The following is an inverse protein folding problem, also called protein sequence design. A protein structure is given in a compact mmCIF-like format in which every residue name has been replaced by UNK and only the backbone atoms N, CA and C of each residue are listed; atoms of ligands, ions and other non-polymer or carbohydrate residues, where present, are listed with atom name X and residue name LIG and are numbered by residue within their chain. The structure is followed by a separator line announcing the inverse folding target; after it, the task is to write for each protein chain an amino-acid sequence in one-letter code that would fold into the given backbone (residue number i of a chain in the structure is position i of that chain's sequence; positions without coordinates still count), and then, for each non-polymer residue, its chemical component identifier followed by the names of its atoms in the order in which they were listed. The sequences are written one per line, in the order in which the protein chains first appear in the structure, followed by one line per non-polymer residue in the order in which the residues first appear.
data_IF_300134122624
#
_entry.id   IF_300134122624
#
_cell.length_a   1.000
_cell.length_b   1.000
_cell.length_c   1.000
_cell.angle_alpha   90.00
_cell.angle_beta   90.00
_cell.angle_gamma   90.00
#
_symmetry.space_group_name_H-M   'P 1'
#
loop_
_entity.id
_entity.type
_entity.pdbx_description
1 polymer ?
#
# COMPACT_ATOMS: atom_id res chain seq x y z
N UNK A 1 5.97 -17.68 -6.20
CA UNK A 1 6.60 -17.48 -5.24
C UNK A 1 6.32 -15.49 -4.80
N UNK A 2 5.76 -15.41 -4.00
CA UNK A 2 5.54 -13.23 -3.68
C UNK A 2 6.39 -13.51 -2.69
N UNK A 3 7.23 -13.76 -3.25
CA UNK A 3 8.90 -13.12 -2.05
C UNK A 3 8.27 -11.50 -1.97
N UNK A 4 7.99 -10.81 -0.77
CA UNK A 4 8.10 -9.37 -0.02
C UNK A 4 9.78 -9.38 -0.57
N UNK A 5 9.67 -7.75 -0.72
CA UNK A 5 10.91 -7.30 -1.05
C UNK A 5 12.11 -7.43 -0.65
N UNK A 6 12.41 -8.76 0.30
CA UNK A 6 13.46 -9.47 0.91
C UNK A 6 13.28 -10.85 0.77
N UNK A 7 12.61 -11.42 -0.45
CA UNK A 7 12.96 -12.64 -0.68
C UNK A 7 12.45 -13.89 0.44
N UNK A 8 11.26 -13.13 1.35
CA UNK A 8 11.04 -13.83 2.69
C UNK A 8 9.33 -14.30 2.87
N UNK A 9 9.19 -14.85 3.22
CA UNK A 9 7.99 -15.61 2.64
C UNK A 9 6.71 -14.54 3.88
N UNK A 10 5.68 -14.19 2.83
CA UNK A 10 4.89 -13.07 3.38
C UNK A 10 4.16 -13.21 5.12
N UNK A 11 4.49 -14.41 5.78
CA UNK A 11 4.32 -14.92 7.10
C UNK A 11 5.59 -14.25 8.34
N UNK A 12 6.56 -14.43 7.75
CA UNK A 12 7.38 -13.57 8.11
C UNK A 12 7.55 -11.97 8.00
N UNK A 13 6.89 -11.69 6.93
CA UNK A 13 6.64 -9.93 6.79
C UNK A 13 5.67 -9.61 7.87
N UNK A 14 4.47 -9.82 7.73
CA UNK A 14 4.02 -10.17 8.62
C UNK A 14 4.34 -9.85 10.38
N UNK A 15 4.81 -10.87 10.45
CA UNK A 15 5.95 -10.93 12.05
C UNK A 15 6.72 -9.72 11.94
N UNK A 16 7.49 -9.32 10.83
CA UNK A 16 8.05 -8.21 11.25
C UNK A 16 7.29 -6.95 11.44
N UNK A 17 5.83 -6.54 10.79
CA UNK A 17 5.08 -5.62 11.14
C UNK A 17 4.92 -5.56 12.56
N UNK A 18 4.50 -6.61 12.91
CA UNK A 18 3.49 -7.41 14.10
C UNK A 18 4.55 -6.74 15.03
N UNK A 19 5.91 -7.39 15.28
CA UNK A 19 7.06 -6.75 16.02
C UNK A 19 7.09 -5.27 16.51
N UNK A 20 7.61 -4.31 14.85
CA UNK A 20 7.18 -3.15 14.95
C UNK A 20 6.77 -2.05 15.34
N UNK A 21 4.96 -2.53 15.26
CA UNK A 21 3.61 -1.97 15.63
C UNK A 21 3.87 -2.28 17.60
N UNK A 22 4.21 -3.37 17.87
CA UNK A 22 4.71 -3.34 19.16
C UNK A 22 5.58 -2.71 19.90
N UNK A 23 6.50 -2.30 18.79
CA UNK A 23 7.64 -1.54 19.81
C UNK A 23 7.27 0.04 19.34
N UNK A 24 6.62 0.20 18.01
CA UNK A 24 5.95 1.63 18.14
C UNK A 24 4.98 2.09 19.04
N UNK A 25 3.83 1.24 19.11
CA UNK A 25 3.14 1.39 20.62
C UNK A 25 3.88 1.60 21.56
N UNK A 26 4.76 0.53 21.90
CA UNK A 26 5.92 1.30 23.60
C UNK A 26 6.55 2.96 23.32
N UNK A 27 6.75 3.10 21.95
CA UNK A 27 7.80 4.41 22.00
C UNK A 27 6.65 5.04 22.16
N UNK A 28 5.39 5.08 21.53
CA UNK A 28 4.10 6.01 21.54
C UNK A 28 3.51 6.45 23.10
N UNK A 29 3.82 4.99 23.70
CA UNK A 29 3.31 5.46 25.26
C UNK A 29 4.67 5.85 26.66
N UNK A 30 5.36 6.12 25.31
CA UNK A 30 6.86 6.11 26.40
C UNK A 30 7.36 7.75 26.29
N UNK A 31 6.01 8.21 25.21
CA UNK A 31 6.19 10.20 24.81
C UNK A 31 7.70 10.21 24.04
N UNK A 32 8.25 9.42 23.57
CA UNK A 32 9.47 9.55 22.81
C UNK A 32 9.29 10.08 21.46
N UNK A 33 7.67 9.53 20.68
CA UNK A 33 7.57 10.13 19.60
C UNK A 33 7.49 11.68 19.27
N UNK A 34 6.86 12.09 20.88
CA UNK A 34 7.05 13.82 20.58
C UNK A 34 7.88 14.77 20.10
N UNK A 35 9.33 13.69 20.94
CA UNK A 35 11.00 14.43 21.14
C UNK A 35 11.16 14.27 19.70
N UNK A 36 10.71 12.83 19.29
CA UNK A 36 11.38 12.37 17.69
C UNK A 36 10.85 14.13 16.61
N UNK A 37 9.68 14.04 16.67
CA UNK A 37 8.64 15.06 15.74
C UNK A 37 9.29 16.13 15.70
N UNK A 38 9.81 16.73 17.33
CA UNK A 38 10.11 18.09 17.20
C UNK A 38 11.50 18.19 16.63
N UNK A 39 12.15 17.33 16.26
CA UNK A 39 13.00 17.63 15.69
C UNK A 39 13.51 17.96 14.69
N UNK A 40 12.28 17.49 13.72
CA UNK A 40 12.33 17.11 11.50
C UNK A 40 11.50 18.78 11.72
N UNK A 41 12.76 19.71 11.03
CA UNK A 41 11.95 20.76 10.05
C UNK A 41 10.70 20.34 9.10
N UNK A 42 9.89 21.69 9.32
CA UNK A 42 8.80 21.87 8.58
C UNK A 42 8.79 21.70 6.83
N UNK A 43 9.90 21.60 6.73
CA UNK A 43 10.47 21.51 4.99
C UNK A 43 11.09 20.19 5.06
N UNK A 44 11.77 19.66 5.59
CA UNK A 44 11.68 18.16 5.73
C UNK A 44 10.60 17.15 5.82
N UNK A 45 9.63 17.98 6.66
CA UNK A 45 8.23 17.33 6.28
C UNK A 45 7.13 17.66 5.20
N UNK A 46 7.34 18.55 4.61
CA UNK A 46 6.44 18.32 3.68
C UNK A 46 7.40 17.99 2.34
N UNK A 47 8.44 17.81 2.42
CA UNK A 47 9.38 16.91 1.34
C UNK A 47 8.77 15.16 1.63
N UNK A 48 8.73 14.80 2.71
CA UNK A 48 8.36 13.89 2.77
C UNK A 48 6.78 13.19 2.29
N UNK A 49 6.63 14.32 2.71
CA UNK A 49 4.50 14.13 1.84
C UNK A 49 4.37 13.85 0.26
N UNK A 50 5.39 14.82 -0.15
CA UNK A 50 5.39 15.20 -1.54
C UNK A 50 5.92 13.73 -1.88
N UNK A 51 7.00 13.33 -1.35
CA UNK A 51 7.34 11.82 -1.75
C UNK A 51 6.84 10.84 -1.95
N UNK A 52 6.04 10.95 -1.15
CA UNK A 52 5.10 9.69 -0.32
C UNK A 52 4.09 9.55 -1.76
N UNK A 53 3.31 10.56 -1.62
CA UNK A 53 2.28 11.09 -2.61
C UNK A 53 3.16 10.88 -3.94
N UNK A 54 3.88 11.33 -4.81
CA UNK A 54 4.37 11.11 -6.10
C UNK A 54 4.77 9.52 -5.88
N UNK A 55 5.41 9.03 -4.81
CA UNK A 55 5.76 7.64 -5.11
C UNK A 55 4.15 6.69 -5.34
N UNK A 56 3.60 7.09 -4.47
CA UNK A 56 2.05 5.93 -4.68
C UNK A 56 1.39 6.47 -5.66
N UNK A 57 1.72 7.86 -6.48
CA UNK A 57 0.56 7.57 -7.70
C UNK A 57 1.73 7.02 -8.70
N UNK A 58 3.17 7.04 -9.16
CA UNK A 58 3.69 6.11 -10.08
C UNK A 58 3.37 4.69 -9.69
N UNK A 59 3.11 4.28 -8.50
CA UNK A 59 3.02 2.76 -8.20
C UNK A 59 1.05 2.55 -8.58
N UNK A 60 0.22 3.29 -8.79
CA UNK A 60 -0.85 3.24 -9.14
C UNK A 60 -0.99 3.44 -10.57
N UNK A 61 -0.26 4.54 -10.94
CA UNK A 61 -0.12 4.23 -12.78
C UNK A 61 0.80 3.15 -13.07
N UNK A 62 1.20 2.67 -12.39
CA UNK A 62 2.48 1.31 -13.09
C UNK A 62 1.13 0.02 -12.78
N UNK A 63 0.59 0.14 -11.70
CA UNK A 63 -0.92 -1.02 -11.70
C UNK A 63 -1.70 -1.03 -12.63
N UNK A 64 -2.61 0.35 -13.01
CA UNK A 64 -3.29 1.03 -14.01
C UNK A 64 -2.76 0.43 -15.43
N UNK A 65 -1.87 -0.04 -15.53
CA UNK A 65 -0.78 -0.24 -16.83
C UNK A 65 -0.71 1.07 -17.80
N UNK A 66 -0.86 2.30 -17.48
CA UNK A 66 -0.29 3.70 -18.05
C UNK A 66 1.16 3.85 -17.96
N UNK A 67 1.87 3.30 -16.73
CA UNK A 67 2.98 3.55 -16.74
C UNK A 67 3.17 1.39 -16.82
N UNK A 68 4.67 1.36 -17.68
CA UNK A 68 4.98 -0.10 -18.13
C UNK A 68 6.42 0.24 -18.16
N UNK A 69 7.61 -0.90 -17.13
CA UNK A 69 9.08 -0.96 -16.73
C UNK A 69 9.81 -0.99 -18.38
N UNK A 70 10.08 -0.30 -18.50
CA UNK A 70 10.97 -0.80 -19.70
C UNK A 70 12.54 -0.54 -19.23
N UNK A 71 13.30 -1.33 -20.19
CA UNK A 71 15.18 -1.41 -19.66
C UNK A 71 15.77 -0.33 -19.78
N UNK A 72 15.15 0.30 -20.62
CA UNK A 72 16.59 2.00 -21.00
C UNK A 72 15.93 3.09 -20.26
N UNK A 73 14.84 3.53 -19.31
CA UNK A 73 14.16 4.67 -19.10
C UNK A 73 13.61 3.78 -17.57
N UNK A 74 13.35 2.89 -17.23
CA UNK A 74 12.39 2.47 -15.79
C UNK A 74 11.05 2.77 -15.78
N UNK A 75 10.47 3.72 -16.71
CA UNK A 75 8.98 4.18 -17.23
C UNK A 75 8.86 4.45 -18.42
N UNK A 76 7.68 3.10 -19.00
CA UNK A 76 7.65 4.16 -20.69
C UNK A 76 6.16 4.00 -20.01
N UNK A 77 5.35 4.69 -21.55
CA UNK A 77 4.16 4.68 -21.22
C UNK A 77 3.78 3.58 -22.08
N UNK A 78 2.77 2.58 -21.64
CA UNK A 78 1.96 1.36 -21.66
C UNK A 78 0.89 1.85 -22.88
N UNK A 79 0.06 0.92 -23.15
CA UNK A 79 -0.44 1.12 -24.05
C UNK A 79 -2.04 1.39 -23.90
N UNK A 80 -1.97 2.94 -24.29
CA UNK A 80 -3.52 3.58 -23.44
C UNK A 80 -5.15 3.16 -24.11
N UNK A 81 -5.10 1.82 -25.21
CA UNK A 81 -5.75 1.92 -26.12
C UNK A 81 -6.24 0.15 -25.03
N UNK A 82 -6.29 0.13 -24.13
CA UNK A 82 -6.63 -1.03 -23.26
C UNK A 82 -7.62 -0.66 -22.15
N UNK A 83 -8.55 -1.69 -21.98
CA UNK A 83 -9.51 -1.10 -20.90
C UNK A 83 -8.74 -0.51 -19.54
N UNK A 84 -7.94 -1.00 -18.81
CA UNK A 84 -7.49 -0.75 -17.31
C UNK A 84 -7.09 0.51 -17.15
N UNK A 85 -6.04 1.13 -18.24
CA UNK A 85 -5.50 2.38 -18.48
C UNK A 85 -6.70 3.48 -18.62
N UNK A 86 -7.65 3.40 -19.62
CA UNK A 86 -8.84 3.77 -19.77
C UNK A 86 -9.68 4.62 -18.72
N UNK A 87 -9.99 2.89 -17.97
CA UNK A 87 -11.03 2.95 -16.70
C UNK A 87 -10.20 4.13 -15.47
N UNK A 88 -8.88 3.74 -15.27
CA UNK A 88 -7.99 4.36 -14.77
C UNK A 88 -8.00 5.86 -14.67
N UNK A 89 -7.21 6.56 -15.82
CA UNK A 89 -7.98 7.80 -15.86
C UNK A 89 -8.99 8.16 -15.99
N UNK A 90 -10.22 7.96 -16.81
CA UNK A 90 -11.52 8.44 -16.75
C UNK A 90 -12.17 8.25 -15.45
N UNK A 91 -11.71 7.24 -14.29
CA UNK A 91 -12.22 7.27 -12.98
C UNK A 91 -11.10 8.58 -11.91
N UNK A 92 -10.30 8.99 -12.37
CA UNK A 92 -8.97 9.93 -11.92
C UNK A 92 -9.71 11.25 -12.39
N UNK A 93 -10.11 11.51 -13.64
CA UNK A 93 -10.50 13.07 -14.11
C UNK A 93 -12.26 12.91 -13.66
N UNK A 94 -12.75 11.71 -13.33
CA UNK A 94 -13.86 11.96 -12.46
C UNK A 94 -13.91 12.24 -11.06
N UNK A 95 -13.53 11.98 -10.18
CA UNK A 95 -13.05 12.03 -9.19
C UNK A 95 -12.26 13.24 -9.21
N UNK A 96 -11.44 14.07 -10.15
CA UNK A 96 -11.07 15.14 -9.84
C UNK A 96 -12.06 16.67 -10.16
N UNK A 97 -12.61 16.06 -10.92
CA UNK A 97 -14.24 16.82 -11.31
C UNK A 97 -14.82 17.22 -10.27
N UNK A 98 -15.72 16.07 -9.72
CA UNK A 98 -16.42 16.19 -8.64
C UNK A 98 -16.10 16.56 -7.12
N UNK A 99 -14.92 16.63 -6.78
CA UNK A 99 -13.39 17.04 -6.19
C UNK A 99 -13.40 18.42 -6.47
N UNK A 100 -13.47 19.66 -7.43
CA UNK A 100 -13.08 20.37 -7.61
C UNK A 100 -14.84 21.23 -7.83
N UNK A 101 -15.64 20.36 -8.25
CA UNK A 101 -17.31 20.72 -7.84
C UNK A 101 -17.90 20.97 -6.56
N UNK A 102 -16.55 20.37 -5.69
CA UNK A 102 -16.93 20.23 -4.07
C UNK A 102 -17.95 19.29 -3.58
N UNK A 103 -18.18 18.20 -4.19
CA UNK A 103 -19.53 17.07 -3.82
C UNK A 103 -19.12 16.21 -2.78
N UNK A 104 -19.22 16.27 -2.06
CA UNK A 104 -19.36 14.95 -0.84
C UNK A 104 -19.40 13.62 -1.20
N UNK A 105 -18.34 13.43 -1.27
CA UNK A 105 -18.15 11.66 -1.33
C UNK A 105 -17.63 11.57 -2.87
N UNK A 106 -17.11 12.36 -3.58
CA UNK A 106 -16.32 12.34 -4.95
C UNK A 106 -15.57 11.07 -5.26
N UNK A 107 -14.78 10.48 -4.25
CA UNK A 107 -14.15 9.90 -4.41
C UNK A 107 -14.73 8.23 -4.51
N UNK A 108 -15.75 8.21 -3.26
CA UNK A 108 -16.67 6.97 -3.38
C UNK A 108 -17.83 6.76 -4.38
N UNK A 109 -18.52 7.94 -5.16
CA UNK A 109 -19.00 8.14 -6.50
C UNK A 109 -17.96 7.72 -7.40
N UNK A 110 -16.72 7.99 -8.11
CA UNK A 110 -15.46 7.62 -8.84
C UNK A 110 -15.25 6.15 -8.69
N UNK A 111 -15.41 5.71 -7.03
CA UNK A 111 -14.66 4.16 -7.38
C UNK A 111 -16.15 3.06 -7.71
N UNK A 112 -16.97 3.78 -7.29
CA UNK A 112 -18.49 2.98 -7.55
C UNK A 112 -18.63 3.00 -9.42
N UNK A 113 -18.13 4.51 -9.88
CA UNK A 113 -18.57 4.26 -11.26
C UNK A 113 -17.61 3.68 -12.31
N UNK A 114 -16.09 3.94 -11.87
CA UNK A 114 -15.16 2.99 -12.31
C UNK A 114 -15.14 1.32 -12.39
N UNK A 115 -16.36 0.94 -10.89
CA UNK A 115 -16.44 -0.30 -10.93
C UNK A 115 -17.51 -0.48 -11.51
N UNK A 116 -18.53 -0.02 -11.80
CA UNK A 116 -19.73 -0.28 -12.77
C UNK A 116 -19.16 -0.25 -14.32
N UNK A 117 -18.33 0.70 -14.73
CA UNK A 117 -18.09 0.65 -16.01
C UNK A 117 -17.03 -0.48 -16.53
N UNK A 118 -16.53 -1.20 -15.76
CA UNK A 118 -15.17 -2.20 -15.38
C UNK A 118 -16.17 -3.56 -15.28
N UNK A 119 -17.46 -3.38 -14.68
CA UNK A 119 -18.28 -4.73 -14.66
C UNK A 119 -18.91 -4.91 -16.42
N UNK A 120 -19.52 -3.96 -17.03
CA UNK A 120 -20.24 -3.27 -18.25
C UNK A 120 -19.44 -3.79 -19.23
N UNK A 121 -17.58 -3.09 -19.00
CA UNK A 121 -16.92 -3.72 -20.16
C UNK A 121 -16.69 -5.24 -20.35
N UNK A 122 -16.66 -6.31 -18.96
CA UNK A 122 -16.55 -7.49 -19.08
C UNK A 122 -15.01 -8.21 -17.95
N UNK A 123 -14.77 -7.19 -18.12
CA UNK A 123 -13.32 -7.61 -17.53
C UNK A 123 -13.46 -7.88 -15.83
N UNK A 124 -14.56 -8.08 -15.01
CA UNK A 124 -14.89 -8.14 -13.40
C UNK A 124 -15.32 -9.96 -13.85
N UNK A 125 -14.59 -10.68 -13.31
CA UNK A 125 -15.16 -11.90 -13.05
C UNK A 125 -16.16 -11.83 -11.53
N UNK A 126 -17.36 -11.45 -11.97
CA UNK A 126 -18.39 -11.48 -10.74
C UNK A 126 -19.10 -13.02 -10.31
N UNK A 127 -17.74 -12.96 -8.95
CA UNK A 127 -17.86 -13.98 -7.89
C UNK A 127 -18.94 -14.27 -7.16
N UNK A 128 -20.02 -13.44 -7.27
CA UNK A 128 -20.83 -13.01 -6.48
C UNK A 128 -21.13 -12.02 -5.54
N UNK A 129 -22.35 -11.40 -4.81
CA UNK A 129 -21.89 -10.40 -3.68
C UNK A 129 -22.03 -10.48 -2.46
N UNK A 130 -21.76 -11.98 -2.21
CA UNK A 130 -21.73 -12.72 -1.14
C UNK A 130 -20.77 -14.19 -1.48
N UNK A 131 -19.03 -13.41 -2.11
CA UNK A 131 -18.54 -14.90 -1.51
C UNK A 131 -18.45 -14.87 0.01
N UNK A 132 -18.46 -15.89 0.41
CA UNK A 132 -18.43 -16.37 1.96
C UNK A 132 -16.62 -15.58 2.26
N UNK A 133 -16.39 -14.78 3.06
CA UNK A 133 -15.10 -14.34 3.23
C UNK A 133 -14.00 -15.60 3.20
N UNK A 134 -12.83 -15.76 2.47
CA UNK A 134 -12.03 -16.56 2.76
C UNK A 134 -11.55 -16.94 3.81
N UNK A 135 -11.90 -17.95 4.26
CA UNK A 135 -11.68 -18.21 5.96
C UNK A 135 -10.33 -17.22 6.40
N UNK A 136 -10.59 -17.05 7.53
CA UNK A 136 -9.60 -16.03 8.44
C UNK A 136 -8.61 -16.95 8.59
N UNK A 137 -8.91 -18.22 9.04
CA UNK A 137 -7.85 -19.26 9.35
C UNK A 137 -6.58 -19.30 8.77
N UNK A 138 -6.54 -19.49 7.84
CA UNK A 138 -4.83 -19.50 6.72
C UNK A 138 -4.44 -17.76 7.04
N UNK A 139 -5.02 -16.68 7.55
CA UNK A 139 -4.19 -15.29 7.78
C UNK A 139 -3.87 -15.11 9.65
N UNK A 140 -4.93 -15.74 10.46
CA UNK A 140 -4.96 -15.64 11.69
C UNK A 140 -3.77 -16.48 12.27
N UNK A 141 -3.24 -15.63 12.96
CA UNK A 141 -2.08 -15.73 13.52
C UNK A 141 -0.76 -16.49 13.18
N UNK A 142 -0.69 -16.09 11.72
CA UNK A 142 0.15 -17.01 10.68
C UNK A 142 1.27 -16.03 10.96
N UNK A 143 2.07 -16.01 12.18
CA UNK A 143 3.34 -14.60 12.17
C UNK A 143 4.46 -16.40 12.68
N UNK A 144 5.31 -15.93 11.49
CA UNK A 144 6.66 -16.68 11.89
C UNK A 144 7.95 -16.08 12.36
N UNK A 145 7.72 -15.94 14.00
CA UNK A 145 8.50 -15.11 14.43
C UNK A 145 9.87 -15.89 14.58
N UNK A 146 10.19 -17.51 14.79
CA UNK A 146 11.49 -18.47 14.69
C UNK A 146 11.84 -17.82 13.26
N UNK A 147 11.36 -17.90 12.38
CA UNK A 147 11.88 -18.44 10.88
C UNK A 147 12.65 -16.88 10.33
N UNK A 148 11.84 -15.70 11.10
CA UNK A 148 12.43 -14.58 11.18
C UNK A 148 13.60 -14.32 11.78
N UNK A 149 13.76 -14.55 12.79
CA UNK A 149 15.38 -14.55 13.90
C UNK A 149 16.16 -15.76 13.40
N UNK A 150 15.55 -16.89 12.76
CA UNK A 150 17.15 -17.83 12.42
C UNK A 150 17.67 -17.74 11.04
N UNK A 151 17.02 -16.60 10.47
CA UNK A 151 17.75 -16.60 8.67
C UNK A 151 19.19 -15.97 9.61
N UNK A 152 20.43 -16.21 8.27
CA UNK A 152 21.60 -15.84 8.00
C UNK A 152 21.46 -14.56 7.71
N UNK A 153 21.58 -13.53 8.69
CA UNK A 153 21.66 -12.18 8.06
C UNK A 153 20.18 -11.24 8.35
N UNK A 154 19.42 -11.76 9.00
CA UNK A 154 18.34 -11.88 9.27
C UNK A 154 17.60 -10.84 10.26
N UNK A 155 19.28 -9.94 11.23
CA UNK A 155 19.11 -8.51 11.99
C UNK A 155 19.57 -7.38 10.65
N UNK A 156 19.72 -7.56 10.26
CA UNK A 156 20.52 -6.92 8.97
C UNK A 156 19.50 -6.38 8.17
N UNK A 157 18.30 -7.08 7.43
CA UNK A 157 17.35 -7.36 7.22
C UNK A 157 15.90 -6.68 7.90
N UNK A 158 15.82 -7.46 9.01
CA UNK A 158 14.48 -6.70 10.26
C UNK A 158 15.16 -5.67 10.57
N UNK A 159 16.28 -4.66 10.58
CA UNK A 159 16.43 -3.40 10.85
C UNK A 159 15.97 -2.50 9.32
N UNK A 160 16.25 -2.99 8.31
CA UNK A 160 15.87 -2.44 7.11
C UNK A 160 14.43 -2.37 7.17
N UNK A 161 13.75 -4.04 7.82
CA UNK A 161 12.13 -3.33 7.30
C UNK A 161 11.70 -2.73 8.78
N UNK A 162 12.37 -2.46 9.41
CA UNK A 162 11.81 -1.75 11.53
C UNK A 162 12.31 -0.46 10.67
N UNK A 163 13.49 0.01 10.15
CA UNK A 163 14.11 1.18 9.37
C UNK A 163 12.91 1.82 8.17
N UNK A 164 12.77 0.86 7.62
CA UNK A 164 11.58 1.66 6.18
C UNK A 164 10.09 1.57 6.78
N UNK A 165 9.78 0.94 7.95
CA UNK A 165 8.07 1.26 8.92
C UNK A 165 8.68 2.05 9.52
N UNK A 166 9.43 2.81 10.77
CA UNK A 166 9.46 3.38 11.15
C UNK A 166 9.31 4.66 10.55
N UNK A 167 10.22 5.34 9.38
CA UNK A 167 10.41 6.16 8.82
C UNK A 167 8.88 6.32 7.86
N UNK A 168 8.00 5.27 7.69
CA UNK A 168 6.67 5.08 7.36
C UNK A 168 5.58 6.07 8.13
N UNK A 169 6.11 5.32 9.34
CA UNK A 169 5.05 6.36 10.20
C UNK A 169 5.42 7.74 10.54
N UNK A 170 6.49 7.62 11.01
CA UNK A 170 6.95 8.88 11.36
C UNK A 170 6.38 10.09 9.99
N UNK A 171 6.56 9.83 8.82
CA UNK A 171 6.17 10.48 7.91
C UNK A 171 4.58 10.69 7.85
N UNK A 172 3.64 9.76 8.23
CA UNK A 172 2.09 9.73 8.32
C UNK A 172 1.83 10.37 9.55
N UNK A 173 2.85 10.08 10.62
CA UNK A 173 2.32 10.82 11.66
C UNK A 173 2.05 12.23 12.02
N UNK A 174 3.75 12.83 11.02
CA UNK A 174 3.50 14.07 10.64
C UNK A 174 2.37 15.00 9.94
N UNK A 175 1.83 13.76 8.99
CA UNK A 175 1.17 14.07 8.31
C UNK A 175 -0.53 14.57 8.65
N UNK A 176 -0.87 13.52 9.45
CA UNK A 176 -2.19 13.47 10.20
C UNK A 176 -2.72 12.33 8.95
N UNK A 177 -2.13 11.36 8.93
CA UNK A 177 -3.32 10.76 7.49
C UNK A 177 -2.64 9.24 8.34
N UNK A 178 -3.14 8.52 8.77
CA UNK A 178 -3.20 6.99 9.03
C UNK A 178 -1.87 6.57 7.90
N UNK A 179 -1.31 5.73 8.12
CA UNK A 179 0.33 5.02 8.06
C UNK A 179 0.15 4.68 6.44
N UNK A 180 1.11 4.97 5.56
CA UNK A 180 0.92 4.11 4.00
C UNK A 180 1.17 2.78 4.31
N UNK A 181 1.28 2.12 5.77
CA UNK A 181 1.56 0.79 6.15
C UNK A 181 0.42 0.29 5.92
N UNK A 182 -1.05 0.95 6.34
CA UNK A 182 -1.86 0.12 6.08
C UNK A 182 -2.25 0.04 4.64
N UNK A 183 -1.89 0.76 3.86
CA UNK A 183 -2.35 1.06 2.16
C UNK A 183 -1.26 -0.47 1.78
N UNK A 184 0.19 -0.92 1.95
CA UNK A 184 0.90 -1.62 2.04
C UNK A 184 0.45 -2.47 2.78
N UNK A 185 -0.29 -3.28 3.96
CA UNK A 185 -0.75 -4.14 4.16
C UNK A 185 -2.16 -4.76 3.56
N UNK A 186 -2.91 -3.80 3.32
CA UNK A 186 -4.07 -3.83 2.33
C UNK A 186 -3.70 -4.62 0.90
N UNK A 187 -2.64 -3.64 0.35
CA UNK A 187 -2.01 -4.64 -0.96
C UNK A 187 -1.65 -5.81 -0.68
N UNK A 188 -0.72 -5.90 -0.02
CA UNK A 188 -0.51 -7.48 0.26
C UNK A 188 -1.89 -8.42 0.29
N UNK A 189 -2.31 -7.73 1.89
CA UNK A 189 -3.66 -8.56 1.71
C UNK A 189 -4.52 -9.20 0.34
N UNK A 190 -4.65 -8.40 -0.15
CA UNK A 190 -5.32 -8.55 -1.71
C UNK A 190 -4.52 -9.86 -2.68
N UNK A 191 -3.26 -9.09 -2.69
CA UNK A 191 -1.92 -10.39 -3.12
C UNK A 191 -2.56 -11.75 -2.94
N UNK A 192 -2.95 -11.64 -1.73
CA UNK A 192 -2.78 -13.34 -0.73
C UNK A 192 -4.26 -13.78 -1.03
N UNK A 193 -4.84 -12.75 -0.70
CA UNK A 193 -6.53 -13.37 -1.65
C UNK A 193 -6.70 -13.43 -2.79
N UNK A 194 -5.99 -13.21 -3.61
CA UNK A 194 -6.15 -12.97 -4.87
C UNK A 194 -5.05 -14.42 -5.21
N UNK A 195 -4.47 -15.33 -4.62
CA UNK A 195 -3.70 -16.63 -4.79
C UNK A 195 -4.52 -17.83 -5.27
N UNK A 196 -4.90 -18.08 -6.16
CA UNK A 196 -5.41 -19.51 -6.32
C UNK A 196 -4.74 -20.64 -5.20
N UNK A 197 -6.01 -21.30 -4.80
CA UNK A 197 -5.46 -22.53 -4.18
C UNK A 197 -5.29 -23.40 -4.80
#
# INVERSE_FOLDING_TARGET
MVGGAAGLPWQQALAAVFISGLVLLLLSLTGVRAWLVSGIPASLRSAIVAGIGLFLAIIALQKSGVIIANEDTLVALGPLNTAPPLLALAGFLLIAILEARRVRGAILIGILAVTAAGWALGDLQYHGLVSLPPSLAPTFLQLDLPGLLKLPGAQKRFGRALMADSTAIVAGSLLGTSSATAFAESASGVQVGAAPA
#
